data_IF_682614732241
#
_entry.id   IF_682614732241
#
_cell.length_a   1.000
_cell.length_b   1.000
_cell.length_c   1.000
_cell.angle_alpha   90.00
_cell.angle_beta   90.00
_cell.angle_gamma   90.00
#
_symmetry.space_group_name_H-M   'P 1'
#
loop_
_entity.id
_entity.type
_entity.pdbx_description
1 polymer ?
#
# COMPACT_ATOMS: atom_id res chain seq x y z
N UNK A 1 -19.12 26.53 -10.11
CA UNK A 1 -18.91 26.77 -8.83
C UNK A 1 -17.15 26.08 -8.87
N UNK A 2 -16.19 27.02 -9.18
CA UNK A 2 -14.90 26.63 -9.49
C UNK A 2 -14.59 26.08 -7.60
N UNK A 3 -13.56 24.61 -7.84
CA UNK A 3 -13.31 23.81 -6.29
C UNK A 3 -12.00 24.31 -6.70
N UNK A 4 -11.67 24.57 -5.74
CA UNK A 4 -9.98 24.63 -5.64
C UNK A 4 -9.52 23.45 -5.25
N UNK A 5 -8.35 22.69 -5.71
CA UNK A 5 -8.05 21.01 -5.44
C UNK A 5 -6.27 21.55 -5.19
N UNK A 6 -6.63 21.10 -3.96
CA UNK A 6 -5.20 21.40 -2.64
C UNK A 6 -3.90 20.14 -3.13
N UNK A 7 -2.92 20.63 -3.79
CA UNK A 7 -1.96 19.81 -4.28
C UNK A 7 -1.02 19.32 -2.86
N UNK A 8 -1.33 18.25 -1.97
CA UNK A 8 -0.72 17.98 -1.10
C UNK A 8 0.39 16.69 -1.56
N UNK A 9 1.25 16.91 -1.45
CA UNK A 9 2.24 15.84 -1.56
C UNK A 9 2.20 15.06 -0.51
N UNK A 10 0.87 13.82 -0.76
CA UNK A 10 1.32 12.85 0.75
C UNK A 10 -0.26 12.34 0.22
N UNK A 11 -0.59 11.08 0.30
CA UNK A 11 -2.21 10.29 0.14
C UNK A 11 -2.40 11.12 0.95
N UNK A 12 -3.83 11.50 1.29
CA UNK A 12 -4.44 12.08 1.61
C UNK A 12 -5.26 11.40 2.60
N UNK A 13 -5.06 11.54 3.84
CA UNK A 13 -5.58 10.59 5.02
C UNK A 13 -7.07 10.54 5.62
N UNK A 14 -7.72 11.28 4.70
CA UNK A 14 -9.03 11.49 4.87
C UNK A 14 -10.27 10.94 3.72
N UNK A 15 -9.52 10.36 3.05
CA UNK A 15 -10.22 9.38 2.39
C UNK A 15 -11.40 8.62 2.50
N UNK A 16 -12.57 8.33 2.70
CA UNK A 16 -13.33 7.71 3.06
C UNK A 16 -13.38 5.95 2.45
N UNK A 17 -13.40 4.93 3.61
CA UNK A 17 -13.17 3.59 2.75
C UNK A 17 -14.57 3.74 1.66
N UNK A 18 -14.13 2.76 1.03
CA UNK A 18 -15.20 1.92 -0.13
C UNK A 18 -14.23 2.70 -1.30
N UNK A 19 -14.81 2.52 -2.35
CA UNK A 19 -14.97 2.59 -3.87
C UNK A 19 -14.82 4.31 -4.10
N UNK A 20 -14.15 5.04 -5.18
CA UNK A 20 -13.85 5.99 -5.79
C UNK A 20 -13.30 6.49 -6.83
N UNK A 21 -13.98 7.36 -7.39
CA UNK A 21 -13.60 7.72 -8.89
C UNK A 21 -12.77 9.12 -9.22
N UNK A 22 -11.95 9.50 -9.72
CA UNK A 22 -11.37 10.98 -9.99
C UNK A 22 -11.07 11.26 -11.42
N UNK A 23 -11.62 11.83 -12.46
CA UNK A 23 -10.66 11.74 -13.92
C UNK A 23 -10.78 10.43 -14.19
N UNK A 24 -11.93 9.76 -14.28
CA UNK A 24 -11.82 7.92 -14.76
C UNK A 24 -11.27 7.28 -14.05
N UNK A 25 -10.17 7.51 -13.17
CA UNK A 25 -9.25 6.59 -12.33
C UNK A 25 -10.07 6.04 -10.97
N UNK A 26 -10.22 4.92 -10.96
CA UNK A 26 -10.82 4.12 -10.00
C UNK A 26 -9.66 3.61 -8.70
N UNK A 27 -10.16 4.12 -8.02
CA UNK A 27 -9.27 3.22 -6.68
C UNK A 27 -10.20 2.93 -6.16
N UNK A 28 -9.36 1.94 -5.00
CA UNK A 28 -10.66 1.68 -3.46
C UNK A 28 -9.74 1.95 -2.60
N UNK A 29 -10.51 2.26 -1.17
CA UNK A 29 -9.79 2.79 0.05
C UNK A 29 -10.36 2.18 1.27
N UNK A 30 -9.08 1.48 1.41
CA UNK A 30 -9.63 0.53 2.58
C UNK A 30 -10.13 0.93 4.24
N UNK A 31 -10.60 0.54 5.33
CA UNK A 31 -10.42 0.72 6.52
C UNK A 31 -9.19 1.21 6.84
N UNK A 32 -8.42 0.96 6.64
CA UNK A 32 -7.23 1.28 7.12
C UNK A 32 -6.52 2.95 6.42
N UNK A 33 -7.22 3.09 5.57
CA UNK A 33 -6.95 4.13 5.16
C UNK A 33 -5.69 3.51 3.38
N UNK A 34 -5.69 2.12 3.68
CA UNK A 34 -4.53 2.11 2.78
C UNK A 34 -5.38 2.10 1.08
N UNK A 35 -4.41 2.37 0.75
CA UNK A 35 -5.57 2.59 -1.46
C UNK A 35 -4.49 1.91 -2.11
N UNK A 36 -5.96 1.14 -3.20
CA UNK A 36 -5.72 0.24 -4.47
C UNK A 36 -6.18 0.37 -5.09
N UNK A 37 -4.93 -0.14 -6.89
CA UNK A 37 -6.42 0.69 -7.98
C UNK A 37 -6.12 -0.58 -8.84
N UNK A 38 -6.87 -0.64 -9.66
CA UNK A 38 -7.24 -1.90 -10.43
C UNK A 38 -6.31 -2.09 -11.59
N UNK A 39 -6.00 -3.74 -11.61
CA UNK A 39 -5.15 -4.02 -12.46
C UNK A 39 -5.47 -3.88 -14.01
N UNK A 40 -5.03 -4.00 -14.77
CA UNK A 40 -5.99 -3.42 -16.36
C UNK A 40 -5.54 -5.12 -16.76
N UNK A 41 -6.84 -5.22 -17.15
CA UNK A 41 -7.86 -6.75 -17.69
C UNK A 41 -7.72 -7.53 -16.70
N UNK A 42 -7.60 -7.33 -15.75
CA UNK A 42 -7.85 -8.37 -14.52
C UNK A 42 -9.50 -7.42 -12.88
N UNK A 43 -10.06 -8.42 -12.68
CA UNK A 43 -10.84 -8.02 -11.22
C UNK A 43 -10.05 -8.03 -10.25
N UNK A 44 -8.50 -8.08 -9.68
CA UNK A 44 -7.52 -7.78 -8.75
C UNK A 44 -7.61 -6.32 -8.76
N UNK A 45 -7.39 -5.89 -7.33
CA UNK A 45 -6.78 -4.83 -7.22
C UNK A 45 -5.13 -5.05 -6.51
N UNK A 46 -4.57 -4.05 -7.12
CA UNK A 46 -2.95 -3.93 -5.97
C UNK A 46 -2.88 -2.39 -5.31
N UNK A 47 -2.20 -3.04 -3.76
CA UNK A 47 -2.00 -1.58 -3.11
C UNK A 47 -1.14 -0.83 -4.11
N UNK A 48 -1.37 0.64 -3.75
CA UNK A 48 -0.67 1.64 -4.23
C UNK A 48 0.73 1.70 -3.81
N UNK A 49 1.18 1.53 -2.39
CA UNK A 49 1.96 1.37 -1.49
C UNK A 49 2.32 0.16 -1.03
N UNK A 50 3.51 -0.27 -0.62
CA UNK A 50 3.80 -0.76 0.15
C UNK A 50 2.94 -1.24 1.46
N UNK A 51 2.72 -2.39 2.10
CA UNK A 51 1.66 -1.91 3.79
C UNK A 51 2.71 -1.34 4.87
N UNK A 52 2.24 -0.44 5.33
CA UNK A 52 2.92 0.95 5.75
C UNK A 52 3.60 -0.12 7.04
N UNK A 53 3.83 1.03 8.08
CA UNK A 53 4.39 0.56 9.56
C UNK A 53 2.82 0.68 10.03
N UNK A 54 2.15 2.04 10.15
CA UNK A 54 0.71 1.92 10.42
C UNK A 54 0.06 0.84 9.66
N UNK A 55 -0.23 0.17 8.95
CA UNK A 55 -1.05 -0.91 8.13
C UNK A 55 -0.80 -1.73 8.96
N UNK A 56 0.40 -2.48 9.47
CA UNK A 56 0.95 -3.87 9.94
C UNK A 56 0.40 -3.56 11.33
N UNK A 57 1.16 -2.08 12.27
CA UNK A 57 0.98 -1.75 13.38
C UNK A 57 -0.51 -2.47 13.97
N UNK A 58 -1.55 -2.21 13.42
CA UNK A 58 -3.21 -2.18 13.38
C UNK A 58 -3.16 -3.73 13.70
N UNK A 59 -2.47 -4.47 12.79
CA UNK A 59 -2.79 -5.86 12.79
C UNK A 59 -2.09 -6.55 14.54
N UNK A 60 -0.20 -6.11 14.09
CA UNK A 60 0.23 -6.55 15.49
C UNK A 60 -0.26 -6.31 16.63
N UNK A 61 -1.35 -5.36 16.63
CA UNK A 61 -1.88 -4.87 18.12
C UNK A 61 -3.67 -5.97 18.06
N UNK A 62 -3.91 -5.98 16.98
CA UNK A 62 -5.02 -6.63 17.47
C UNK A 62 -4.65 -8.33 17.31
N UNK A 63 -3.70 -8.71 17.26
CA UNK A 63 -3.09 -9.93 17.25
C UNK A 63 -2.15 -10.44 18.64
N UNK A 64 -1.65 -11.77 18.24
CA UNK A 64 -0.56 -12.40 19.27
C UNK A 64 1.04 -12.23 18.32
N UNK A 65 1.46 -11.56 17.16
CA UNK A 65 2.09 -11.33 16.59
C UNK A 65 3.46 -10.86 17.31
N UNK A 66 3.90 -10.27 17.79
CA UNK A 66 4.26 -9.23 18.66
C UNK A 66 5.31 -8.73 17.86
N UNK A 67 5.28 -8.15 16.49
CA UNK A 67 6.15 -7.21 15.51
C UNK A 67 6.28 -5.89 16.22
N UNK A 68 7.15 -5.10 15.59
CA UNK A 68 7.70 -3.97 16.05
C UNK A 68 8.15 -3.68 14.81
N UNK A 69 7.99 -2.13 14.75
CA UNK A 69 8.78 -1.12 14.03
C UNK A 69 9.98 -1.32 14.19
N UNK A 70 10.92 -1.25 12.67
CA UNK A 70 12.70 -1.69 12.99
C UNK A 70 13.07 0.45 13.25
N UNK A 71 14.14 -0.09 14.45
CA UNK A 71 14.83 0.97 14.65
C UNK A 71 14.80 2.60 14.19
N UNK A 72 15.18 2.39 12.73
CA UNK A 72 14.97 3.39 11.72
C UNK A 72 14.00 4.25 11.08
N UNK A 73 12.86 3.48 11.23
CA UNK A 73 11.49 4.07 10.86
C UNK A 73 11.27 5.24 11.76
N UNK A 74 11.51 6.20 11.44
CA UNK A 74 10.72 7.36 12.31
C UNK A 74 9.77 8.06 12.10
N UNK A 75 9.03 7.20 10.84
CA UNK A 75 7.38 8.16 11.03
C UNK A 75 6.63 6.26 10.39
N UNK A 76 5.23 6.33 10.70
CA UNK A 76 4.62 5.27 10.30
C UNK A 76 3.93 5.37 9.01
N UNK A 77 4.52 5.82 8.30
CA UNK A 77 4.29 5.53 6.80
C UNK A 77 5.87 4.99 5.94
N UNK A 78 6.41 4.42 6.46
CA UNK A 78 7.72 3.90 6.31
C UNK A 78 6.87 2.25 5.86
N UNK A 79 7.38 1.52 4.67
CA UNK A 79 6.77 0.51 4.58
C UNK A 79 7.61 -0.94 6.07
N UNK A 80 6.56 -1.88 6.26
CA UNK A 80 6.61 -2.75 7.38
C UNK A 80 7.65 -3.60 7.07
N UNK A 81 8.86 -3.75 7.89
CA UNK A 81 9.89 -4.87 7.79
C UNK A 81 9.93 -5.93 8.37
N UNK A 82 11.06 -6.67 8.22
CA UNK A 82 10.91 -7.66 9.25
C UNK A 82 9.97 -8.61 9.41
N UNK A 83 8.99 -8.70 8.37
CA UNK A 83 7.60 -9.66 8.24
C UNK A 83 7.99 -10.69 7.50
N UNK A 84 7.55 -12.14 8.21
CA UNK A 84 7.48 -13.09 7.83
C UNK A 84 6.56 -13.32 6.96
N UNK A 85 6.86 -14.33 5.77
CA UNK A 85 5.73 -14.83 4.58
C UNK A 85 4.93 -14.88 5.35
N UNK A 86 4.43 -16.27 6.37
CA UNK A 86 3.21 -16.54 6.98
C UNK A 86 2.79 -15.54 7.89
N UNK A 87 3.27 -14.43 8.35
CA UNK A 87 2.92 -13.23 9.13
C UNK A 87 2.61 -12.44 7.78
N UNK A 88 2.57 -12.02 6.82
CA UNK A 88 2.14 -11.56 5.97
C UNK A 88 0.57 -12.21 4.85
N UNK A 89 0.50 -13.07 5.35
CA UNK A 89 -0.47 -13.94 4.48
C UNK A 89 -1.89 -14.04 5.65
N UNK A 90 -1.16 -13.97 7.03
CA UNK A 90 -2.36 -13.83 8.67
C UNK A 90 -2.49 -12.43 8.60
N UNK A 91 -1.62 -11.39 8.17
CA UNK A 91 -2.28 -10.24 8.13
C UNK A 91 -3.64 -9.71 7.06
N UNK A 92 -3.50 -10.54 5.82
CA UNK A 92 -4.23 -10.49 4.52
C UNK A 92 -5.63 -11.19 5.49
N UNK A 93 -5.58 -12.53 5.93
CA UNK A 93 -6.47 -13.33 6.43
C UNK A 93 -7.44 -11.95 7.33
N UNK A 94 -6.81 -11.69 8.36
CA UNK A 94 -7.16 -11.04 9.32
C UNK A 94 -8.02 -9.26 8.86
N UNK A 95 -7.06 -8.81 7.77
CA UNK A 95 -7.73 -7.47 7.44
C UNK A 95 -8.85 -8.30 6.12
N UNK A 96 -8.91 -9.10 5.70
CA UNK A 96 -10.25 -9.26 4.97
C UNK A 96 -11.65 -9.75 5.60
N UNK A 97 -11.29 -10.24 7.21
CA UNK A 97 -12.33 -11.09 8.29
C UNK A 97 -12.68 -9.52 9.07
N UNK A 98 -11.62 -9.01 9.41
CA UNK A 98 -11.97 -7.43 9.50
C UNK A 98 -12.89 -6.51 8.91
N UNK A 99 -12.87 -6.59 7.22
CA UNK A 99 -13.89 -5.53 6.21
C UNK A 99 -15.13 -6.61 6.19
N UNK A 100 -14.91 -7.75 6.04
CA UNK A 100 -15.89 -8.53 5.77
C UNK A 100 -17.39 -8.20 7.00
N UNK A 101 -16.32 -8.21 7.98
CA UNK A 101 -17.36 -8.14 9.56
C UNK A 101 -17.91 -6.39 9.66
N UNK A 102 -17.01 -5.36 9.03
CA UNK A 102 -17.69 -4.29 8.74
C UNK A 102 -18.40 -4.05 7.65
N UNK A 103 -18.68 -4.83 6.84
CA UNK A 103 -19.45 -4.93 5.49
C UNK A 103 -18.70 -4.23 4.38
N UNK A 104 -17.65 -3.62 4.72
CA UNK A 104 -16.76 -3.13 3.59
C UNK A 104 -16.56 -3.93 2.31
N UNK A 105 -16.06 -5.40 2.06
CA UNK A 105 -16.16 -6.30 1.65
C UNK A 105 -17.35 -7.72 1.66
N UNK A 106 -17.39 -8.15 0.55
CA UNK A 106 -18.46 -9.04 0.28
C UNK A 106 -17.95 -10.25 0.67
N UNK A 107 -18.98 -11.68 1.04
CA UNK A 107 -18.22 -13.04 1.10
C UNK A 107 -16.99 -13.45 0.37
N UNK A 108 -17.33 -13.20 -0.43
CA UNK A 108 -16.52 -13.29 -1.61
C UNK A 108 -14.73 -12.55 -1.80
N UNK A 109 -15.07 -12.19 -1.42
CA UNK A 109 -13.52 -10.81 -1.87
C UNK A 109 -13.03 -10.70 -0.64
N UNK A 110 -11.88 -10.39 -0.67
CA UNK A 110 -10.72 -10.79 0.22
C UNK A 110 -9.19 -10.65 0.07
N UNK A 111 -8.21 -9.91 1.05
CA UNK A 111 -6.97 -9.60 0.74
C UNK A 111 -6.15 -10.60 0.52
N UNK A 112 -5.21 -10.74 -0.24
CA UNK A 112 -4.08 -11.75 -0.52
C UNK A 112 -2.47 -10.92 -0.91
N UNK A 113 -1.38 -11.74 -0.51
CA UNK A 113 -0.36 -11.50 -1.45
C UNK A 113 -0.96 -11.54 -3.05
N UNK A 114 -0.15 -11.25 -3.72
CA UNK A 114 0.22 -11.08 -5.34
C UNK A 114 0.49 -12.22 -5.88
N UNK A 115 -0.09 -12.48 -6.94
CA UNK A 115 0.33 -13.64 -7.82
C UNK A 115 1.53 -12.60 -8.41
N UNK A 116 2.47 -14.02 -8.82
CA UNK A 116 4.04 -13.01 -9.74
C UNK A 116 3.30 -12.58 -11.06
N UNK A 117 1.69 -13.27 -11.64
CA UNK A 117 1.63 -12.64 -12.63
C UNK A 117 0.73 -10.81 -13.22
N UNK A 118 0.41 -11.28 -11.76
CA UNK A 118 -0.47 -9.99 -10.96
C UNK A 118 0.96 -8.87 -10.48
N UNK A 119 2.00 -8.87 -10.05
CA UNK A 119 3.16 -8.42 -10.06
C UNK A 119 3.78 -8.43 -11.07
N UNK A 120 4.09 -8.87 -11.86
CA UNK A 120 4.76 -8.54 -13.35
C UNK A 120 3.56 -7.50 -13.99
N UNK A 121 2.43 -7.76 -14.10
CA UNK A 121 1.60 -6.88 -14.67
C UNK A 121 1.37 -5.44 -13.95
N UNK A 122 1.86 -5.22 -13.19
CA UNK A 122 1.57 -4.47 -12.20
C UNK A 122 2.86 -3.63 -12.18
N UNK A 123 4.38 -3.88 -12.29
CA UNK A 123 5.60 -3.67 -13.08
C UNK A 123 5.64 -2.82 -14.02
N UNK A 124 4.30 -2.90 -14.99
CA UNK A 124 4.28 -2.83 -16.43
C UNK A 124 4.71 -1.35 -16.67
N UNK A 125 5.39 -0.40 -18.08
CA UNK A 125 5.78 0.91 -17.60
C UNK A 125 6.31 1.75 -16.40
N UNK A 126 7.15 0.65 -15.58
CA UNK A 126 7.94 1.49 -14.81
C UNK A 126 9.05 2.19 -15.82
N UNK A 127 9.36 3.32 -15.71
CA UNK A 127 10.55 3.93 -16.14
C UNK A 127 12.19 3.49 -14.94
N UNK A 128 12.64 3.07 -15.75
CA UNK A 128 14.02 2.73 -15.40
C UNK A 128 14.63 2.10 -14.06
N UNK A 129 15.65 1.45 -13.63
CA UNK A 129 15.78 0.79 -12.49
C UNK A 129 16.73 1.86 -11.20
N UNK A 130 16.83 3.34 -11.60
CA UNK A 130 17.45 3.71 -10.56
C UNK A 130 17.29 4.90 -10.07
N UNK A 131 15.80 4.70 -9.67
CA UNK A 131 15.07 5.39 -8.84
C UNK A 131 15.49 5.79 -7.44
N UNK A 132 15.64 4.28 -6.74
CA UNK A 132 16.01 4.19 -5.28
C UNK A 132 17.06 3.65 -4.72
N UNK A 133 17.39 3.83 -3.89
CA UNK A 133 18.20 3.20 -2.89
C UNK A 133 18.12 1.91 -2.95
N UNK A 134 18.18 0.38 -3.47
CA UNK A 134 18.11 -0.54 -2.66
C UNK A 134 19.27 -0.73 -1.59
N UNK A 135 20.42 0.17 -1.44
CA UNK A 135 21.48 0.24 -0.49
C UNK A 135 22.13 1.37 -0.18
N UNK A 136 22.51 1.55 0.95
CA UNK A 136 23.49 2.77 1.08
C UNK A 136 24.39 3.63 0.48
N UNK A 137 25.11 2.45 -0.23
CA UNK A 137 26.57 2.79 -0.92
C UNK A 137 25.96 3.01 -2.46
N UNK A 138 24.69 2.96 -3.10
CA UNK A 138 24.34 3.11 -4.31
C UNK A 138 24.46 5.09 -4.50
N UNK A 139 23.59 5.71 -3.14
CA UNK A 139 23.51 7.09 -2.95
C UNK A 139 23.26 7.50 -4.12
N UNK A 140 22.04 6.90 -4.69
CA UNK A 140 20.53 7.60 -5.60
C UNK A 140 20.10 8.26 -5.55
N UNK A 141 19.26 8.11 -3.90
CA UNK A 141 18.76 8.97 -3.38
C UNK A 141 18.60 9.75 -1.51
N UNK A 142 18.77 9.91 -1.28
CA UNK A 142 18.75 11.08 0.43
C UNK A 142 18.77 9.94 1.66
N UNK A 143 17.41 8.61 1.00
CA UNK A 143 17.26 7.87 2.27
C UNK A 143 18.57 6.70 2.96
N UNK A 144 18.95 6.85 3.65
CA UNK A 144 19.96 6.01 4.20
C UNK A 144 19.37 4.58 4.31
N UNK A 145 18.43 4.45 4.73
CA UNK A 145 17.54 3.16 4.85
C UNK A 145 16.36 2.90 3.94
N UNK A 146 14.73 2.61 4.53
CA UNK A 146 13.59 2.91 3.85
C UNK A 146 13.63 4.07 3.60
N UNK A 147 12.53 4.52 2.54
CA UNK A 147 11.71 5.84 2.31
C UNK A 147 10.43 5.89 2.98
N UNK A 148 9.90 6.72 3.23
CA UNK A 148 8.65 6.45 3.37
C UNK A 148 7.12 6.23 2.09
N UNK A 149 6.28 5.58 2.20
CA UNK A 149 5.77 5.18 0.84
C UNK A 149 5.66 6.19 -0.20
N UNK A 150 5.50 6.23 -1.52
CA UNK A 150 5.15 7.07 -2.30
C UNK A 150 6.29 8.59 -2.71
N UNK A 151 7.00 8.43 -2.08
CA UNK A 151 8.38 9.55 -2.04
C UNK A 151 8.72 9.50 -3.51
N UNK A 152 8.62 8.38 -4.12
CA UNK A 152 8.93 8.65 -5.70
C UNK A 152 7.88 8.49 -6.06
N UNK A 153 8.41 9.12 -7.73
CA UNK A 153 6.91 8.88 -8.92
C UNK A 153 6.45 7.65 -8.98
N UNK A 154 4.89 7.42 -9.27
CA UNK A 154 3.99 6.56 -9.22
C UNK A 154 4.56 5.92 -11.07
N UNK A 155 4.23 4.70 -11.22
CA UNK A 155 4.05 4.47 -12.94
C UNK A 155 3.12 4.82 -13.77
N UNK A 156 2.47 4.55 -14.65
CA UNK A 156 1.53 5.12 -15.52
C UNK A 156 0.35 4.08 -14.63
N UNK A 157 -0.16 2.77 -13.78
CA UNK A 157 -0.80 3.18 -13.09
C UNK A 157 -1.01 3.85 -11.25
N UNK A 158 -0.24 4.66 -11.53
CA UNK A 158 -0.16 5.20 -10.21
C UNK A 158 0.74 4.62 -8.79
N UNK A 159 1.20 3.49 -8.91
CA UNK A 159 2.12 2.49 -8.42
C UNK A 159 3.79 2.86 -7.80
#
# INVERSE_FOLDING_TARGET
MAGWLLAGCGGDPAAKPGFHEINQHRFFVNSLGMQFVQLPGSDAWLGVWETRVADYAAFAGASTNGWQAAWFQDTDNHPAVNVQWNDAQAFCAWLSQRERESGLLAANEGYRLPTTSEWTLALGQAETPESSNFGPQLGIDSFPQTSPVGSFPGNTLGL
#
